data_IF_801456250528
#
_entry.id   IF_801456250528
#
_cell.length_a   1.000
_cell.length_b   1.000
_cell.length_c   1.000
_cell.angle_alpha   90.00
_cell.angle_beta   90.00
_cell.angle_gamma   90.00
#
_symmetry.space_group_name_H-M   'P 1'
#
loop_
_entity.id
_entity.type
_entity.pdbx_description
1 polymer ?
#
# COMPACT_ATOMS: atom_id res chain seq x y z
N UNK A 1 -63.80 2.81 36.73
CA UNK A 1 -62.84 3.72 36.17
C UNK A 1 -61.91 2.77 35.02
N UNK A 2 -62.33 3.45 33.49
CA UNK A 2 -61.39 2.35 32.56
C UNK A 2 -60.06 3.53 32.65
N UNK A 3 -59.04 2.82 32.46
CA UNK A 3 -57.49 3.14 32.25
C UNK A 3 -56.57 1.95 31.32
N UNK A 4 -57.25 2.79 30.07
CA UNK A 4 -56.52 2.50 28.85
C UNK A 4 -55.37 1.69 28.71
N UNK A 5 -55.17 0.58 28.35
CA UNK A 5 -54.14 -0.54 28.28
C UNK A 5 -53.43 -0.05 26.87
N UNK A 6 -52.26 0.62 27.22
CA UNK A 6 -51.21 0.98 25.67
C UNK A 6 -51.14 -0.27 25.30
N UNK A 7 -51.43 0.01 23.77
CA UNK A 7 -51.08 -0.87 22.55
C UNK A 7 -49.87 -0.24 22.07
N UNK A 8 -48.80 -0.90 21.66
CA UNK A 8 -47.38 -1.81 20.74
C UNK A 8 -46.44 -2.66 20.97
N UNK A 9 -46.84 -3.76 21.01
CA UNK A 9 -45.85 -4.32 20.98
C UNK A 9 -44.94 -4.08 19.50
N UNK A 10 -46.01 -3.53 18.32
CA UNK A 10 -45.88 -3.77 17.25
C UNK A 10 -44.40 -2.14 16.60
N UNK A 11 -44.83 -1.46 17.88
CA UNK A 11 -43.80 -0.11 17.38
C UNK A 11 -42.15 -0.18 18.11
N UNK A 12 -42.39 -1.49 18.92
CA UNK A 12 -40.54 -1.69 19.59
C UNK A 12 -39.87 -2.78 18.17
N UNK A 13 -40.99 -3.24 17.64
CA UNK A 13 -40.10 -4.48 16.82
C UNK A 13 -39.76 -3.46 15.48
N UNK A 14 -40.61 -2.19 15.18
CA UNK A 14 -40.24 -1.22 14.29
C UNK A 14 -39.31 -0.60 14.39
N UNK A 15 -38.90 -0.31 15.71
CA UNK A 15 -37.65 0.73 16.15
C UNK A 15 -36.70 -0.27 16.03
N UNK A 16 -36.47 -1.33 16.12
CA UNK A 16 -35.49 -2.53 16.31
C UNK A 16 -35.29 -2.88 14.57
N UNK A 17 -36.30 -2.75 13.99
CA UNK A 17 -35.81 -3.41 12.31
C UNK A 17 -35.68 -1.89 11.94
N UNK A 18 -35.52 -0.69 11.89
CA UNK A 18 -35.07 0.65 11.62
C UNK A 18 -33.87 0.52 11.90
N UNK A 19 -33.42 0.39 13.57
CA UNK A 19 -31.62 0.10 13.63
C UNK A 19 -31.18 -0.80 13.27
N UNK A 20 -31.72 -1.65 12.57
CA UNK A 20 -30.75 -2.61 12.37
C UNK A 20 -30.64 -2.27 10.41
N UNK A 21 -31.51 -1.95 9.88
CA UNK A 21 -31.53 -1.33 8.34
C UNK A 21 -30.46 -0.22 8.83
N UNK A 22 -30.49 0.79 9.41
CA UNK A 22 -29.64 2.21 9.69
C UNK A 22 -28.01 1.66 9.76
N UNK A 23 -28.01 0.22 10.86
CA UNK A 23 -26.45 0.01 11.20
C UNK A 23 -25.98 -1.12 9.99
N UNK A 24 -26.89 -1.42 9.25
CA UNK A 24 -26.42 -2.32 7.87
C UNK A 24 -26.35 -0.84 6.75
N UNK A 25 -26.78 0.25 6.89
CA UNK A 25 -25.69 1.30 6.02
C UNK A 25 -24.71 1.68 6.07
N UNK A 26 -24.20 1.95 7.96
CA UNK A 26 -23.28 2.75 8.64
C UNK A 26 -21.74 1.54 8.00
N UNK A 27 -22.32 0.24 8.07
CA UNK A 27 -21.52 -0.98 7.95
C UNK A 27 -20.57 -0.59 6.44
N UNK A 28 -19.79 0.45 6.39
CA UNK A 28 -18.88 0.21 5.45
C UNK A 28 -18.72 -0.94 4.45
N UNK A 29 -18.87 -1.28 3.39
CA UNK A 29 -18.29 -2.59 3.09
C UNK A 29 -16.74 -2.47 3.15
N UNK A 30 -16.43 -4.10 3.99
CA UNK A 30 -14.86 -3.86 4.12
C UNK A 30 -14.68 -4.90 2.95
N UNK A 31 -14.16 -4.03 1.66
CA UNK A 31 -13.73 -4.57 0.78
C UNK A 31 -12.27 -5.58 1.32
N UNK A 32 -12.56 -6.85 1.51
CA UNK A 32 -11.19 -7.51 1.47
C UNK A 32 -10.39 -6.96 0.71
N UNK A 33 -8.96 -6.05 0.49
CA UNK A 33 -8.37 -5.90 -0.53
C UNK A 33 -7.42 -6.42 -1.47
N UNK A 34 -8.41 -6.96 -2.35
CA UNK A 34 -7.98 -7.96 -3.43
C UNK A 34 -6.49 -8.10 -3.57
N UNK A 35 -5.94 -8.44 -4.74
CA UNK A 35 -4.75 -8.39 -5.40
C UNK A 35 -4.61 -7.01 -5.79
N UNK A 36 -3.89 -6.39 -5.75
CA UNK A 36 -3.30 -4.70 -5.50
C UNK A 36 -2.92 -4.76 -6.92
N UNK A 37 -2.31 -5.81 -7.54
CA UNK A 37 -1.61 -6.12 -8.99
C UNK A 37 -0.11 -4.91 -8.93
N UNK A 38 -0.04 -4.88 -7.31
CA UNK A 38 1.43 -4.12 -6.99
C UNK A 38 2.80 -5.22 -6.80
N UNK A 39 3.56 -4.82 -7.37
CA UNK A 39 5.00 -5.90 -8.06
C UNK A 39 5.87 -4.93 -7.35
N UNK A 40 6.65 -5.51 -6.35
CA UNK A 40 8.18 -5.18 -6.14
C UNK A 40 9.15 -5.50 -6.13
N UNK A 41 10.15 -5.25 -6.71
CA UNK A 41 11.57 -5.79 -7.39
C UNK A 41 12.46 -4.90 -6.54
N UNK A 42 13.35 -6.14 -6.19
CA UNK A 42 15.49 -5.65 -5.58
C UNK A 42 15.92 -5.36 -6.87
N UNK A 43 16.56 -4.45 -6.60
CA UNK A 43 17.69 -4.10 -8.00
C UNK A 43 18.92 -3.84 -7.04
N UNK A 44 20.46 -4.00 -7.98
CA UNK A 44 21.01 -3.50 -7.27
C UNK A 44 22.12 -4.91 -7.12
N UNK A 45 21.81 -5.58 -7.06
CA UNK A 45 22.77 -7.04 -6.73
C UNK A 45 23.18 -7.95 -7.28
N UNK A 46 23.34 -7.19 -9.02
CA UNK A 46 23.88 -7.56 -9.98
C UNK A 46 24.14 -7.19 -10.84
N UNK A 47 25.30 -6.19 -11.47
CA UNK A 47 25.72 -5.57 -12.49
C UNK A 47 25.31 -6.15 -13.33
N UNK A 48 24.77 -6.74 -13.96
CA UNK A 48 24.28 -7.28 -15.43
C UNK A 48 22.62 -7.76 -15.25
N UNK A 49 21.93 -7.05 -14.47
CA UNK A 49 20.85 -7.05 -14.48
C UNK A 49 19.67 -5.75 -14.88
N UNK A 50 20.82 -5.06 -15.88
CA UNK A 50 20.57 -3.85 -16.38
C UNK A 50 20.69 -2.50 -15.13
N UNK A 51 20.01 -1.00 -15.96
CA UNK A 51 20.08 -0.21 -14.97
C UNK A 51 18.65 -0.08 -14.34
N UNK A 52 18.78 1.19 -13.48
CA UNK A 52 17.57 0.92 -12.70
C UNK A 52 16.38 1.90 -13.44
N UNK A 53 17.21 2.81 -14.91
CA UNK A 53 15.82 3.29 -15.62
C UNK A 53 15.37 2.10 -16.21
N UNK A 54 16.34 1.35 -16.49
CA UNK A 54 15.47 -0.21 -17.37
C UNK A 54 14.57 -0.79 -16.72
N UNK A 55 14.63 -0.88 -15.25
CA UNK A 55 13.69 -1.86 -14.61
C UNK A 55 12.38 -0.91 -14.43
N UNK A 56 12.76 0.62 -14.33
CA UNK A 56 11.25 1.38 -14.26
C UNK A 56 10.70 1.53 -15.37
N UNK A 57 11.27 1.68 -16.35
CA UNK A 57 10.72 1.88 -17.41
C UNK A 57 10.30 0.09 -18.84
N UNK A 58 10.44 -0.81 -17.78
CA UNK A 58 9.77 -2.20 -17.76
C UNK A 58 8.39 -2.40 -17.95
N UNK A 59 7.69 -1.26 -16.72
CA UNK A 59 6.24 -1.15 -16.51
C UNK A 59 5.61 -2.61 -15.86
N UNK A 60 6.45 -3.47 -15.20
CA UNK A 60 6.37 -4.52 -14.90
C UNK A 60 5.91 -4.72 -12.72
N UNK A 61 6.90 -3.32 -12.78
CA UNK A 61 6.81 -2.98 -11.06
C UNK A 61 6.20 -1.96 -10.50
N UNK A 62 5.84 -1.94 -9.38
CA UNK A 62 5.47 -0.69 -8.86
C UNK A 62 6.46 0.32 -7.89
N UNK A 63 7.16 -0.60 -7.73
CA UNK A 63 8.20 -0.15 -6.13
C UNK A 63 9.70 -0.74 -6.66
N UNK A 64 10.51 -0.21 -6.37
CA UNK A 64 12.09 -1.19 -7.05
C UNK A 64 12.82 -0.26 -5.47
N UNK A 65 13.34 -1.69 -5.15
CA UNK A 65 13.54 -1.26 -3.62
C UNK A 65 15.12 -1.19 -4.35
N UNK A 66 16.51 -0.21 -4.35
CA UNK A 66 17.68 -0.48 -4.35
C UNK A 66 18.25 -0.87 -2.94
N UNK A 67 19.27 -1.82 -3.64
CA UNK A 67 19.55 -2.66 -2.40
C UNK A 67 21.32 -2.99 -2.26
N UNK A 68 22.40 -2.83 -1.40
CA UNK A 68 21.97 -2.79 -0.33
C UNK A 68 23.45 -1.46 0.61
N UNK A 69 22.09 -1.06 1.53
CA UNK A 69 23.39 -0.30 2.12
C UNK A 69 24.29 -1.18 2.97
N UNK A 70 24.87 -2.06 3.37
CA UNK A 70 25.23 -3.25 3.76
C UNK A 70 26.00 -2.98 4.74
N UNK A 71 27.00 -1.61 5.25
CA UNK A 71 27.52 -1.26 6.22
C UNK A 71 26.96 0.34 6.72
N UNK A 72 26.39 0.16 8.03
CA UNK A 72 26.26 1.26 8.97
C UNK A 72 26.62 0.77 10.12
N UNK A 73 26.59 1.51 11.50
CA UNK A 73 26.52 1.85 12.64
C UNK A 73 27.32 2.88 13.76
N UNK A 74 27.86 2.47 14.83
CA UNK A 74 28.22 2.99 15.55
C UNK A 74 30.21 3.70 15.12
N UNK A 75 30.82 3.50 13.66
CA UNK A 75 31.86 3.73 13.45
C UNK A 75 32.04 4.60 12.51
N UNK A 76 30.03 5.53 12.36
CA UNK A 76 29.84 6.33 11.12
C UNK A 76 30.58 5.98 9.80
N UNK A 77 30.73 4.68 9.24
CA UNK A 77 30.92 4.16 7.96
C UNK A 77 29.68 3.65 7.49
N UNK A 78 29.67 4.28 6.43
CA UNK A 78 28.15 3.78 5.51
C UNK A 78 29.01 3.40 4.25
N UNK A 79 28.38 2.36 3.92
CA UNK A 79 29.04 1.61 2.31
C UNK A 79 27.16 1.49 2.10
N UNK A 80 27.17 1.42 0.58
CA UNK A 80 26.01 1.36 -0.77
C UNK A 80 26.76 0.79 -1.07
N UNK A 81 26.60 -0.80 -1.02
CA UNK A 81 26.97 -2.07 -2.21
C UNK A 81 25.73 -1.90 -3.27
N UNK A 82 26.18 -1.48 -4.41
CA UNK A 82 24.96 -2.12 -5.53
C UNK A 82 25.91 -2.91 -6.60
N UNK A 83 26.37 -3.54 -6.14
CA UNK A 83 27.25 -4.84 -7.03
C UNK A 83 28.14 -4.48 -8.17
N UNK A 84 28.25 -3.35 -7.94
CA UNK A 84 29.57 -2.31 -9.24
C UNK A 84 28.65 -1.22 -10.00
N UNK A 85 27.35 -1.14 -10.09
CA UNK A 85 26.47 -0.67 -10.95
C UNK A 85 27.03 0.85 -10.57
N UNK A 86 27.20 1.85 -11.59
CA UNK A 86 27.47 3.16 -11.52
C UNK A 86 26.47 4.14 -11.07
N UNK A 87 27.02 5.18 -9.89
CA UNK A 87 25.99 5.92 -9.01
C UNK A 87 26.26 7.06 -10.23
N UNK A 88 26.98 7.62 -10.96
CA UNK A 88 26.54 8.39 -11.93
C UNK A 88 25.49 8.28 -13.11
N UNK A 89 24.28 9.08 -12.68
CA UNK A 89 23.42 9.42 -13.19
C UNK A 89 22.29 8.29 -12.24
N UNK A 90 22.63 8.42 -11.42
CA UNK A 90 21.49 7.21 -10.49
C UNK A 90 20.06 7.80 -9.98
N UNK A 91 20.79 9.62 -9.75
CA UNK A 91 19.68 10.60 -9.27
C UNK A 91 18.96 10.70 -10.45
N UNK A 92 18.84 10.57 -12.03
CA UNK A 92 17.83 10.90 -12.88
C UNK A 92 17.28 9.78 -13.32
N UNK A 93 17.84 8.52 -12.94
CA UNK A 93 17.00 7.04 -12.91
C UNK A 93 15.91 6.74 -12.23
N UNK A 94 16.27 7.59 -10.33
CA UNK A 94 15.00 7.46 -9.58
C UNK A 94 14.06 8.67 -10.01
N UNK A 95 14.33 9.88 -10.46
CA UNK A 95 13.23 10.81 -11.15
C UNK A 95 12.99 10.62 -11.78
N UNK A 96 13.75 9.78 -12.93
CA UNK A 96 12.64 8.73 -13.80
C UNK A 96 11.28 7.88 -13.27
N UNK A 97 12.11 6.70 -12.50
CA UNK A 97 10.95 6.43 -11.86
C UNK A 97 9.93 6.93 -10.98
N UNK A 98 10.29 7.60 -10.60
CA UNK A 98 9.06 8.53 -9.69
C UNK A 98 8.48 9.57 -10.87
N UNK A 99 8.72 9.61 -11.59
CA UNK A 99 7.94 10.58 -12.68
C UNK A 99 7.14 9.75 -13.36
N UNK A 100 7.20 7.89 -13.54
CA UNK A 100 6.71 7.19 -14.04
C UNK A 100 5.48 6.71 -12.89
N UNK A 101 5.47 7.21 -11.52
CA UNK A 101 4.43 6.54 -10.68
C UNK A 101 5.37 5.74 -9.72
N UNK A 102 6.61 5.35 -10.03
CA UNK A 102 6.97 4.07 -9.26
C UNK A 102 7.72 4.68 -7.94
N UNK A 103 7.41 3.60 -7.28
CA UNK A 103 8.08 3.66 -5.61
C UNK A 103 9.47 3.50 -5.25
#
# INVERSE_FOLDING_TARGET
MAFTRSSKPSSLLLFALLSVVISSFLAGHASAQGKTGQVTVFWGRHKDEGSLREACDSGKYSMVIMSFLDVYGAGNKYNLDISGHPTAGMNAAIKRCQFLGKK
#
